data_IF_899716567065
#
_entry.id   IF_899716567065
#
_cell.length_a   1.000
_cell.length_b   1.000
_cell.length_c   1.000
_cell.angle_alpha   90.00
_cell.angle_beta   90.00
_cell.angle_gamma   90.00
#
_symmetry.space_group_name_H-M   'P 1'
#
loop_
_entity.id
_entity.type
_entity.pdbx_description
1 polymer ?
#
# COMPACT_ATOMS: atom_id res chain seq x y z
N UNK A 1 -9.15 5.64 -16.36
CA UNK A 1 -8.53 5.21 -17.55
C UNK A 1 -8.33 3.72 -16.77
N UNK A 2 -9.30 2.32 -16.42
CA UNK A 2 -8.91 0.93 -15.87
C UNK A 2 -8.15 0.10 -16.71
N UNK A 3 -7.16 0.48 -16.76
CA UNK A 3 -5.89 0.05 -17.61
C UNK A 3 -5.21 -0.79 -16.02
N UNK A 4 -5.78 -2.23 -16.18
CA UNK A 4 -5.41 -3.30 -15.19
C UNK A 4 -4.35 -2.77 -14.10
N UNK A 5 -5.55 -2.94 -12.85
CA UNK A 5 -5.55 -2.39 -11.50
C UNK A 5 -3.94 -3.60 -11.07
N UNK A 6 -4.11 -5.30 -11.07
CA UNK A 6 -2.84 -5.77 -10.58
C UNK A 6 -1.63 -5.19 -11.82
N UNK A 7 -1.42 -4.94 -13.15
CA UNK A 7 -0.08 -4.87 -13.69
C UNK A 7 0.29 -3.55 -12.34
N UNK A 8 0.24 -2.31 -12.39
CA UNK A 8 0.05 -1.66 -11.74
C UNK A 8 0.48 -1.49 -10.36
N UNK A 9 -0.43 -2.49 -10.06
CA UNK A 9 0.52 -3.00 -8.50
C UNK A 9 1.76 -3.43 -8.44
N UNK A 10 1.97 -4.69 -9.61
CA UNK A 10 2.97 -5.01 -9.53
C UNK A 10 4.43 -4.12 -10.04
N UNK A 11 3.99 -3.85 -10.94
CA UNK A 11 5.05 -2.67 -11.17
C UNK A 11 5.77 -1.72 -9.90
N UNK A 12 4.36 -1.00 -9.00
CA UNK A 12 4.79 -0.41 -8.26
C UNK A 12 5.76 -1.23 -7.17
N UNK A 13 5.62 -2.45 -6.84
CA UNK A 13 5.95 -3.12 -5.76
C UNK A 13 7.94 -3.07 -6.66
N UNK A 14 7.98 -3.41 -8.00
CA UNK A 14 9.11 -3.66 -8.63
C UNK A 14 9.54 -2.72 -8.56
N UNK A 15 8.83 -1.37 -8.59
CA UNK A 15 10.30 0.13 -8.65
C UNK A 15 10.48 0.08 -6.83
N UNK A 16 9.48 -0.39 -6.05
CA UNK A 16 9.80 0.05 -4.73
C UNK A 16 11.04 -1.30 -3.86
N UNK A 17 10.64 -2.28 -4.51
CA UNK A 17 11.34 -3.79 -3.93
C UNK A 17 12.62 -4.12 -4.97
N UNK A 18 12.45 -3.92 -6.08
CA UNK A 18 13.66 -4.21 -7.32
C UNK A 18 14.38 -3.19 -7.60
N UNK A 19 13.85 -2.48 -8.38
CA UNK A 19 14.20 -0.86 -8.81
C UNK A 19 15.34 0.36 -7.78
N UNK A 20 14.95 0.05 -6.43
CA UNK A 20 15.67 0.90 -5.48
C UNK A 20 15.44 2.48 -5.76
N UNK A 21 13.84 2.05 -5.97
CA UNK A 21 12.76 3.90 -6.23
C UNK A 21 11.69 3.52 -5.21
N UNK A 22 12.41 4.13 -3.69
CA UNK A 22 11.08 3.56 -2.69
C UNK A 22 10.25 5.02 -3.04
N UNK A 23 10.83 5.82 -3.20
CA UNK A 23 10.14 7.29 -3.29
C UNK A 23 8.91 7.04 -4.57
N UNK A 24 9.31 6.59 -5.68
CA UNK A 24 8.53 6.19 -6.91
C UNK A 24 7.32 5.39 -6.64
N UNK A 25 7.94 4.07 -6.22
CA UNK A 25 6.79 3.04 -5.58
C UNK A 25 5.97 3.61 -4.63
N UNK A 26 6.17 4.03 -3.51
CA UNK A 26 5.49 4.67 -2.42
C UNK A 26 4.35 5.42 -2.79
N UNK A 27 4.46 6.27 -3.66
CA UNK A 27 3.55 7.02 -4.42
C UNK A 27 2.36 6.51 -4.87
N UNK A 28 2.53 5.87 -5.76
CA UNK A 28 1.38 5.38 -6.71
C UNK A 28 1.17 3.98 -5.78
N UNK A 29 1.70 3.43 -4.81
CA UNK A 29 0.88 2.16 -3.71
C UNK A 29 -0.03 3.02 -3.09
N UNK A 30 0.36 3.85 -2.59
CA UNK A 30 -0.64 5.08 -1.60
C UNK A 30 -2.31 4.96 -2.47
N UNK A 31 -2.44 4.81 -3.66
CA UNK A 31 -3.66 5.13 -4.44
C UNK A 31 -4.40 3.42 -4.86
N UNK A 32 -2.92 3.11 -5.04
CA UNK A 32 -3.44 1.55 -5.91
C UNK A 32 -3.35 0.16 -4.63
N UNK A 33 -2.93 0.84 -3.99
CA UNK A 33 -3.03 -0.57 -2.75
C UNK A 33 -2.34 0.21 -1.29
N UNK A 34 -3.52 1.05 -0.46
CA UNK A 34 -3.36 1.61 -0.07
C UNK A 34 -2.90 0.78 2.05
N UNK A 35 -3.12 -0.16 1.83
CA UNK A 35 -2.88 -1.23 2.64
C UNK A 35 -1.49 -1.43 2.78
N UNK A 36 -1.47 -1.83 1.45
CA UNK A 36 0.44 -2.24 1.74
C UNK A 36 1.32 -1.15 1.64
N UNK A 37 0.92 0.05 1.11
CA UNK A 37 1.76 1.20 1.38
C UNK A 37 1.72 1.48 2.74
N UNK A 38 1.20 1.80 3.65
CA UNK A 38 0.29 1.98 5.29
C UNK A 38 1.62 0.61 5.77
N UNK A 39 1.84 -0.51 5.47
CA UNK A 39 2.27 -1.77 5.93
C UNK A 39 4.35 -1.20 5.72
N UNK A 40 3.95 -0.95 4.29
CA UNK A 40 5.73 -0.24 3.94
C UNK A 40 5.95 0.63 4.63
N UNK A 41 5.31 1.81 5.11
CA UNK A 41 5.72 3.18 6.07
C UNK A 41 6.17 2.31 7.42
N UNK A 42 5.09 1.66 8.16
CA UNK A 42 5.63 0.78 9.08
C UNK A 42 6.71 -0.02 9.39
N UNK A 43 6.90 -0.51 8.40
CA UNK A 43 8.54 -1.50 8.49
C UNK A 43 9.72 -0.26 7.87
N UNK A 44 9.39 0.51 7.44
CA UNK A 44 10.69 1.83 6.92
C UNK A 44 10.85 2.70 8.19
N UNK A 45 10.17 2.47 9.07
CA UNK A 45 10.49 3.22 10.49
C UNK A 45 9.59 4.91 10.02
N UNK A 46 8.32 4.84 9.53
CA UNK A 46 7.25 5.75 9.70
C UNK A 46 5.94 5.26 10.25
N UNK A 47 5.78 4.10 11.60
CA UNK A 47 5.34 3.82 12.29
C UNK A 47 4.07 4.75 12.71
N UNK A 48 4.07 5.72 12.97
CA UNK A 48 2.62 6.59 12.87
C UNK A 48 1.99 7.07 11.98
N UNK A 49 2.97 7.56 10.50
CA UNK A 49 1.82 7.53 9.73
C UNK A 49 1.49 6.33 9.06
N UNK A 50 2.29 5.13 8.78
CA UNK A 50 1.84 3.84 8.34
C UNK A 50 0.16 3.34 9.33
N UNK A 51 0.49 3.80 10.68
CA UNK A 51 -0.91 3.27 11.52
C UNK A 51 -1.49 4.29 11.36
N UNK A 52 -2.00 5.68 10.72
CA UNK A 52 -2.64 6.57 10.43
C UNK A 52 -3.60 6.41 9.27
N UNK A 53 -2.61 5.63 8.64
CA UNK A 53 -3.69 4.65 7.27
C UNK A 53 -4.20 3.70 7.60
N UNK A 54 -3.46 2.98 8.44
CA UNK A 54 -4.13 1.79 8.95
C UNK A 54 -5.72 1.69 9.80
N UNK A 55 -5.70 3.14 10.36
CA UNK A 55 -6.74 3.71 11.45
C UNK A 55 -7.99 3.96 10.11
N UNK A 56 -7.52 4.39 8.82
CA UNK A 56 -8.47 5.45 7.88
C UNK A 56 -9.66 3.94 7.10
N UNK A 57 -8.80 2.56 7.19
CA UNK A 57 -9.15 1.76 6.90
C UNK A 57 -10.23 0.90 7.66
N UNK A 58 -9.89 1.46 8.84
CA UNK A 58 -10.83 0.58 10.18
C UNK A 58 -10.30 -0.80 10.41
N UNK A 59 -9.24 -0.63 10.08
CA UNK A 59 -8.42 -2.54 10.04
C UNK A 59 -8.82 -3.34 11.05
N UNK A 60 -8.61 -2.42 12.46
CA UNK A 60 -8.80 -3.14 13.55
C UNK A 60 -10.35 -3.57 13.51
N UNK A 61 -11.45 -3.33 13.29
CA UNK A 61 -12.76 -3.59 13.33
C UNK A 61 -13.20 -4.24 12.31
N UNK A 62 -13.06 -3.96 10.90
CA UNK A 62 -13.47 -4.50 9.98
C UNK A 62 -12.53 -5.63 9.38
N UNK A 63 -12.67 -6.52 10.10
CA UNK A 63 -12.06 -7.76 9.13
C UNK A 63 -12.12 -7.85 7.53
N UNK A 64 -13.45 -7.44 7.41
CA UNK A 64 -13.91 -7.74 5.88
C UNK A 64 -13.13 -6.70 4.82
N UNK A 65 -12.62 -5.28 5.04
CA UNK A 65 -12.38 -4.17 4.76
C UNK A 65 -10.93 -4.44 4.16
N UNK A 66 -10.31 -4.91 4.88
CA UNK A 66 -8.56 -5.86 5.12
C UNK A 66 -9.10 -7.08 4.17
N UNK A 67 -10.35 -7.78 4.18
CA UNK A 67 -9.89 -8.70 2.95
C UNK A 67 -10.38 -8.27 2.01
N UNK A 68 -11.31 -7.78 1.88
CA UNK A 68 -11.57 -7.14 0.58
C UNK A 68 -10.03 -6.00 -0.29
N UNK A 69 -9.04 -5.61 0.62
CA UNK A 69 -7.66 -5.39 0.18
C UNK A 69 -7.03 -6.24 -0.42
N UNK A 70 -7.22 -7.52 -0.49
CA UNK A 70 -6.48 -8.73 -0.44
C UNK A 70 -6.96 -9.42 -1.71
N UNK A 71 -8.34 -8.98 -2.37
CA UNK A 71 -8.67 -9.85 -3.31
C UNK A 71 -8.87 -8.88 -4.75
#
# INVERSE_FOLDING_TARGET
KTRNAEAHFIEEVKQYLALDQPKKGLKHLKFSATMIYAILLMITGEHEEGMAFMDLLDWRTNMLSVDRCWR
#
